data_IF_566511686428
#
_entry.id   IF_566511686428
#
_cell.length_a   1.000
_cell.length_b   1.000
_cell.length_c   1.000
_cell.angle_alpha   90.00
_cell.angle_beta   90.00
_cell.angle_gamma   90.00
#
_symmetry.space_group_name_H-M   'P 1'
#
loop_
_entity.id
_entity.type
_entity.pdbx_description
1 polymer ?
#
# COMPACT_ATOMS: atom_id res chain seq x y z
N UNK A 1 9.40 0.19 3.20
CA UNK A 1 9.70 1.28 2.85
C UNK A 1 11.21 0.97 2.50
N UNK A 2 11.48 0.06 2.90
CA UNK A 2 13.37 -0.58 2.52
C UNK A 2 13.18 -0.88 1.30
N UNK A 3 12.72 -1.87 0.74
CA UNK A 3 12.19 -1.86 -0.63
C UNK A 3 12.03 -1.36 -1.63
N UNK A 4 11.79 0.03 -1.69
CA UNK A 4 11.17 1.24 -2.08
C UNK A 4 12.24 1.88 -2.48
N UNK A 5 13.33 2.21 -1.28
CA UNK A 5 14.56 2.98 -1.42
C UNK A 5 15.29 2.11 -2.25
N UNK A 6 15.73 0.89 -2.44
CA UNK A 6 16.63 0.36 -3.22
C UNK A 6 15.82 0.71 -4.52
N UNK A 7 14.90 0.21 -4.86
CA UNK A 7 14.75 0.23 -6.20
C UNK A 7 14.77 1.51 -6.72
N UNK A 8 14.86 3.00 -6.29
CA UNK A 8 15.16 4.05 -6.38
C UNK A 8 16.62 4.36 -6.24
N UNK A 9 17.44 3.84 -5.47
CA UNK A 9 18.77 4.25 -5.38
C UNK A 9 19.50 3.11 -6.29
N UNK A 10 19.36 1.54 -6.80
CA UNK A 10 19.95 0.74 -7.32
C UNK A 10 19.37 0.57 -8.64
N UNK A 11 17.65 1.16 -8.64
CA UNK A 11 17.86 0.56 -9.95
C UNK A 11 17.03 1.63 -10.60
N UNK A 12 17.05 3.57 -10.56
CA UNK A 12 16.43 4.93 -11.01
C UNK A 12 15.15 4.41 -11.06
N UNK A 13 14.48 3.24 -10.61
CA UNK A 13 12.82 3.64 -10.75
C UNK A 13 12.13 4.48 -10.04
N UNK A 14 11.22 5.17 -10.63
CA UNK A 14 10.01 5.78 -9.75
C UNK A 14 9.29 5.04 -8.81
N UNK A 15 8.84 5.42 -7.67
CA UNK A 15 8.28 4.53 -6.90
C UNK A 15 7.00 5.66 -6.00
N UNK A 16 5.84 5.00 -6.12
CA UNK A 16 4.85 5.57 -5.48
C UNK A 16 4.29 4.36 -4.24
N UNK A 17 4.03 4.70 -3.25
CA UNK A 17 3.75 4.44 -2.22
C UNK A 17 1.93 4.44 -1.84
N UNK A 18 1.52 3.66 -1.66
CA UNK A 18 -0.03 4.27 -1.22
C UNK A 18 -0.34 3.58 0.21
N UNK A 19 -0.33 4.46 0.90
CA UNK A 19 -0.34 4.14 2.83
C UNK A 19 -2.20 3.79 2.85
N UNK A 20 -2.87 3.57 3.79
CA UNK A 20 -4.09 2.88 3.86
C UNK A 20 -3.90 3.62 5.98
N UNK A 21 -4.73 4.67 5.76
CA UNK A 21 -4.70 5.08 7.43
C UNK A 21 -6.08 4.23 7.74
N UNK A 22 -5.22 3.39 8.57
CA UNK A 22 -6.15 3.50 9.96
C UNK A 22 -6.44 4.81 10.74
N UNK A 23 -7.86 5.07 11.32
CA UNK A 23 -8.03 6.20 12.36
C UNK A 23 -7.01 6.26 13.30
N UNK A 24 -6.42 5.59 13.79
CA UNK A 24 -5.41 5.59 14.62
C UNK A 24 -3.59 5.02 14.26
N UNK A 25 -3.26 5.76 13.21
CA UNK A 25 -1.82 5.51 13.08
C UNK A 25 -1.04 5.40 14.43
N UNK A 26 -0.19 4.62 14.20
CA UNK A 26 0.72 4.62 15.70
C UNK A 26 1.95 5.75 15.51
N UNK A 27 2.52 6.28 16.23
CA UNK A 27 3.18 6.93 16.83
C UNK A 27 4.57 6.66 15.59
N UNK A 28 5.06 5.36 15.76
CA UNK A 28 6.19 5.06 15.03
C UNK A 28 5.90 4.65 13.60
N UNK A 29 4.11 4.34 13.05
CA UNK A 29 3.91 4.33 11.22
C UNK A 29 3.90 5.91 10.78
N UNK A 30 3.73 7.41 11.86
CA UNK A 30 3.75 8.59 11.73
C UNK A 30 5.12 9.12 11.71
N UNK A 31 6.10 8.90 12.10
CA UNK A 31 7.35 8.73 12.16
C UNK A 31 8.12 8.06 10.70
N UNK A 32 7.96 6.81 10.49
CA UNK A 32 8.53 6.32 9.24
C UNK A 32 8.30 7.16 8.16
N UNK A 33 7.06 7.54 7.67
CA UNK A 33 6.26 7.95 7.00
C UNK A 33 7.19 9.61 6.85
N UNK A 34 6.87 10.06 7.72
CA UNK A 34 7.53 11.53 7.93
C UNK A 34 8.67 11.68 7.27
N UNK A 35 9.98 10.14 7.77
CA UNK A 35 10.68 10.76 7.65
C UNK A 35 11.31 9.89 6.28
N UNK A 36 10.36 9.27 5.69
CA UNK A 36 10.92 9.33 3.93
C UNK A 36 10.11 10.11 3.39
N UNK A 37 8.96 11.01 3.58
CA UNK A 37 8.93 11.96 2.81
C UNK A 37 9.96 13.16 3.03
N UNK A 38 10.84 13.14 4.18
CA UNK A 38 11.81 14.23 4.14
C UNK A 38 12.88 13.46 3.34
N UNK A 39 12.77 12.33 3.01
CA UNK A 39 13.80 12.12 2.28
C UNK A 39 13.76 12.65 0.30
N UNK A 40 12.48 12.80 0.44
CA UNK A 40 12.04 13.34 -0.93
C UNK A 40 12.97 12.12 -2.09
N UNK A 41 12.80 10.57 -2.00
CA UNK A 41 12.95 9.60 -2.98
C UNK A 41 11.76 8.82 -3.30
N UNK A 42 10.65 8.80 -2.44
CA UNK A 42 9.45 8.37 -2.73
C UNK A 42 8.33 9.28 -2.69
N UNK A 43 7.45 8.69 -4.03
CA UNK A 43 6.05 9.76 -3.78
C UNK A 43 5.13 9.08 -2.86
N UNK A 44 4.54 9.55 -1.94
CA UNK A 44 2.77 8.66 -0.74
C UNK A 44 2.31 9.38 -0.80
N UNK A 45 1.24 8.82 -1.10
CA UNK A 45 -0.24 8.70 -1.47
C UNK A 45 -0.75 8.42 0.01
N UNK A 46 -1.68 9.09 0.88
CA UNK A 46 -2.40 8.50 1.52
C UNK A 46 -3.72 8.06 0.97
N UNK A 47 -4.11 7.16 1.36
CA UNK A 47 -5.80 6.81 1.07
C UNK A 47 -6.71 6.99 2.21
N UNK A 48 -7.87 7.79 2.00
CA UNK A 48 -8.80 7.98 3.13
C UNK A 48 -9.03 6.73 3.52
N UNK A 49 -9.34 6.33 5.52
CA UNK A 49 -10.03 5.73 5.87
C UNK A 49 -11.25 4.50 4.70
N UNK A 50 -11.35 3.55 4.87
CA UNK A 50 -12.93 2.65 4.70
C UNK A 50 -13.39 2.52 5.64
N UNK A 51 -14.97 2.86 5.81
CA UNK A 51 -15.47 1.89 6.86
C UNK A 51 -16.06 0.83 6.62
N UNK A 52 -15.54 -0.29 7.97
CA UNK A 52 -15.52 -1.94 7.83
C UNK A 52 -16.66 -2.08 8.75
N UNK A 53 -17.51 -0.89 9.55
CA UNK A 53 -18.22 -1.52 10.74
C UNK A 53 -18.99 -1.93 10.38
N UNK A 54 -19.83 -2.76 9.17
CA UNK A 54 -20.89 -3.15 8.62
C UNK A 54 -20.04 -4.86 8.10
N UNK A 55 -19.25 -4.82 8.39
CA UNK A 55 -18.47 -5.93 7.15
C UNK A 55 -17.71 -6.89 8.32
N UNK A 56 -17.44 -6.11 9.47
CA UNK A 56 -15.99 -7.24 10.38
C UNK A 56 -16.77 -6.84 11.66
N UNK A 57 -16.46 -7.90 12.62
CA UNK A 57 -17.20 -8.35 13.74
C UNK A 57 -16.65 -7.79 15.09
N UNK A 58 -16.74 -7.27 16.11
CA UNK A 58 -16.35 -6.50 16.68
C UNK A 58 -14.91 -7.50 17.36
N UNK A 59 -14.72 -8.55 17.60
CA UNK A 59 -13.96 -9.79 17.89
C UNK A 59 -13.30 -10.06 16.88
N UNK A 60 -13.56 -10.17 14.75
CA UNK A 60 -12.58 -10.67 14.21
C UNK A 60 -11.25 -10.61 14.34
N UNK A 61 -11.10 -12.21 14.01
CA UNK A 61 -9.06 -12.01 13.88
C UNK A 61 -8.92 -10.93 13.07
N UNK A 62 -7.75 -10.24 13.25
CA UNK A 62 -6.88 -9.44 13.06
C UNK A 62 -6.48 -9.61 11.85
N UNK A 63 -6.21 -10.85 11.19
CA UNK A 63 -6.16 -10.72 9.84
C UNK A 63 -7.45 -10.83 8.80
N UNK A 64 -8.42 -11.11 9.30
CA UNK A 64 -10.16 -10.64 8.33
C UNK A 64 -9.90 -9.37 8.54
N UNK A 65 -9.81 -8.10 9.62
CA UNK A 65 -10.29 -7.04 9.90
C UNK A 65 -9.04 -6.24 8.44
N UNK A 66 -7.76 -7.01 8.46
CA UNK A 66 -6.70 -6.32 7.64
C UNK A 66 -7.22 -6.61 6.33
N UNK A 67 -7.64 -8.16 5.86
CA UNK A 67 -7.90 -8.36 4.45
C UNK A 67 -9.19 -7.63 4.18
N UNK A 68 -10.30 -7.47 5.08
CA UNK A 68 -11.45 -6.37 4.34
C UNK A 68 -11.36 -4.87 4.46
N UNK A 69 -10.25 -4.42 4.91
CA UNK A 69 -10.12 -3.09 4.73
C UNK A 69 -9.03 -3.28 3.85
N UNK A 70 -8.38 -3.79 3.29
CA UNK A 70 -7.85 -3.73 1.82
C UNK A 70 -8.58 -4.19 1.02
N UNK A 71 -9.37 -5.02 0.77
CA UNK A 71 -10.22 -5.33 0.12
C UNK A 71 -11.49 -3.57 -0.01
N UNK A 72 -12.08 -3.44 0.72
CA UNK A 72 -12.83 -2.13 0.83
C UNK A 72 -12.44 -0.70 0.03
N UNK A 73 -10.81 -0.85 0.21
CA UNK A 73 -9.58 0.01 -0.62
C UNK A 73 -9.79 -0.16 -1.79
N UNK A 74 -9.71 -1.13 -2.48
CA UNK A 74 -9.71 -1.35 -3.78
C UNK A 74 -10.23 -0.78 -4.80
N UNK A 75 -11.65 -0.22 -4.48
CA UNK A 75 -11.96 1.19 -5.61
C UNK A 75 -11.24 2.78 -5.51
N UNK A 76 -10.78 3.12 -4.39
CA UNK A 76 -9.99 3.92 -4.21
C UNK A 76 -8.72 3.74 -4.63
N UNK A 77 -8.20 3.02 -4.36
CA UNK A 77 -6.76 2.49 -4.86
C UNK A 77 -6.96 2.36 -6.49
N UNK A 78 -7.74 2.21 -7.43
CA UNK A 78 -8.42 1.80 -8.63
C UNK A 78 -7.96 3.27 -9.40
N UNK A 79 -9.42 4.11 -8.68
CA UNK A 79 -9.34 5.37 -8.73
C UNK A 79 -8.39 6.09 -8.95
N UNK A 80 -7.53 6.28 -7.71
CA UNK A 80 -6.18 7.11 -7.49
C UNK A 80 -4.76 6.54 -8.83
N UNK A 81 -5.02 5.36 -8.69
CA UNK A 81 -4.07 4.69 -10.30
C UNK A 81 -4.16 5.11 -11.17
N UNK A 82 -5.39 5.38 -11.41
CA UNK A 82 -6.26 5.83 -12.99
C UNK A 82 -5.87 7.46 -13.28
N UNK A 83 -5.54 8.11 -12.03
CA UNK A 83 -5.39 9.35 -12.00
C UNK A 83 -3.89 9.56 -12.20
N UNK A 84 -2.88 9.19 -11.83
CA UNK A 84 -1.34 9.14 -11.91
C UNK A 84 -0.80 9.06 -13.51
N UNK A 85 0.16 10.20 -13.57
CA UNK A 85 0.53 10.33 -14.53
C UNK A 85 2.23 10.87 -14.65
N UNK A 86 2.95 9.29 -15.03
CA UNK A 86 2.98 8.43 -15.99
C UNK A 86 1.84 7.33 -15.00
N UNK A 87 1.41 6.38 -15.36
CA UNK A 87 1.06 5.14 -14.70
C UNK A 87 1.60 4.30 -14.81
N UNK A 88 1.38 3.78 -13.20
CA UNK A 88 2.72 2.73 -12.61
C UNK A 88 2.20 1.25 -13.77
N UNK A 89 3.22 0.49 -13.93
CA UNK A 89 3.46 -0.64 -14.71
C UNK A 89 3.27 -1.74 -14.03
N UNK A 90 3.72 -1.65 -12.36
CA UNK A 90 3.56 -2.38 -11.49
C UNK A 90 3.29 -2.40 -10.48
N UNK A 91 2.61 -3.69 -10.04
CA UNK A 91 2.01 -3.29 -8.52
C UNK A 91 2.49 -4.71 -7.48
N UNK A 92 3.33 -4.06 -6.54
CA UNK A 92 3.55 -4.74 -5.42
C UNK A 92 2.93 -4.92 -3.86
N UNK A 93 2.15 -6.17 -3.33
CA UNK A 93 1.48 -6.26 -2.04
C UNK A 93 1.96 -6.65 -1.28
N UNK A 94 1.53 -6.91 0.23
CA UNK A 94 1.83 -7.60 0.85
C UNK A 94 0.97 -8.83 0.82
N UNK A 95 0.75 -9.82 1.90
CA UNK A 95 -0.02 -11.11 2.04
C UNK A 95 -1.31 -10.44 2.58
N UNK A 96 -1.76 -9.55 3.00
CA UNK A 96 -2.73 -8.62 3.20
C UNK A 96 -3.38 -8.14 2.30
N UNK A 97 -2.16 -7.68 0.94
CA UNK A 97 -3.35 -6.32 -0.01
C UNK A 97 -3.16 -7.64 -1.26
N UNK A 98 -3.67 -8.75 -1.44
CA UNK A 98 -3.60 -10.07 -2.55
C UNK A 98 -4.66 -9.52 -2.87
N UNK A 99 -5.57 -8.98 -2.58
CA UNK A 99 -6.96 -8.43 -3.10
C UNK A 99 -6.49 -7.36 -4.26
N UNK A 100 -6.28 -6.41 -3.83
CA UNK A 100 -5.71 -5.48 -4.69
C UNK A 100 -4.63 -5.75 -5.99
N UNK A 101 -4.70 -6.95 -6.06
CA UNK A 101 -4.12 -7.89 -7.23
C UNK A 101 -5.49 -7.26 -8.73
N UNK A 102 -6.29 -7.75 -8.13
CA UNK A 102 -7.67 -7.59 -9.45
C UNK A 102 -7.60 -5.54 -10.05
N UNK A 103 -6.97 -4.86 -8.71
CA UNK A 103 -6.90 -3.95 -9.59
C UNK A 103 -6.07 -3.69 -10.69
N UNK A 104 -4.46 -4.65 -10.14
CA UNK A 104 -3.59 -4.39 -11.37
C UNK A 104 -3.71 -4.88 -12.65
N UNK A 105 -5.03 -6.14 -12.92
CA UNK A 105 -5.02 -6.89 -13.74
C UNK A 105 -6.21 -5.42 -14.49
N UNK A 106 -7.03 -4.97 -13.96
CA UNK A 106 -7.75 -4.18 -14.45
C UNK A 106 -6.72 -3.07 -15.24
N UNK A 107 -6.06 -2.61 -15.20
CA UNK A 107 -4.57 -1.85 -15.43
C UNK A 107 -3.72 -2.38 -16.15
N UNK A 108 -3.45 -3.84 -16.43
CA UNK A 108 -2.57 -4.43 -17.08
C UNK A 108 -1.05 -4.75 -16.78
N UNK A 109 -1.06 -4.23 -14.97
CA UNK A 109 0.20 -3.65 -14.46
C UNK A 109 0.93 -5.14 -14.15
N UNK A 110 2.09 -5.23 -13.99
CA UNK A 110 2.52 -6.68 -13.70
C UNK A 110 2.62 -6.63 -11.86
N UNK A 111 2.50 -7.91 -11.86
CA UNK A 111 1.95 -8.46 -10.42
C UNK A 111 2.98 -9.15 -9.15
N UNK A 112 2.87 -8.82 -8.37
CA UNK A 112 4.18 -8.66 -7.14
C UNK A 112 3.39 -9.04 -5.85
N UNK A 113 4.21 -10.18 -4.97
CA UNK A 113 3.43 -10.49 -3.57
C UNK A 113 4.77 -10.33 -2.93
N UNK A 114 5.10 -9.61 -1.98
CA UNK A 114 5.88 -9.35 -1.25
C UNK A 114 5.55 -10.14 0.62
N UNK A 115 6.28 -11.05 1.01
CA UNK A 115 5.98 -11.89 1.96
C UNK A 115 6.90 -11.39 3.33
N UNK A 116 6.57 -10.66 3.88
CA UNK A 116 7.09 -10.08 5.01
C UNK A 116 7.13 -11.04 5.98
N UNK A 117 8.47 -11.66 6.91
CA UNK A 117 8.48 -12.35 7.75
C UNK A 117 8.55 -11.96 9.08
N UNK A 118 7.85 -11.05 9.63
CA UNK A 118 7.79 -10.34 10.82
C UNK A 118 6.49 -9.18 10.64
N UNK A 119 5.68 -10.02 11.54
CA UNK A 119 3.79 -9.43 11.77
C UNK A 119 4.07 -8.05 12.25
N UNK A 120 5.08 -7.70 13.27
CA UNK A 120 5.22 -6.36 13.90
C UNK A 120 5.23 -5.23 12.68
N UNK A 121 5.53 -5.42 12.03
CA UNK A 121 5.80 -3.96 10.68
C UNK A 121 4.82 -4.61 9.92
N UNK A 122 3.67 -5.14 9.95
CA UNK A 122 2.80 -5.54 9.32
C UNK A 122 1.65 -4.36 9.24
N UNK A 123 1.72 -3.40 10.21
CA UNK A 123 1.22 -2.11 10.67
C UNK A 123 1.36 -1.23 9.34
N UNK A 124 2.29 -1.13 9.22
CA UNK A 124 2.45 -0.55 7.97
C UNK A 124 1.45 -0.86 6.60
N UNK A 125 0.64 0.44 6.97
CA UNK A 125 -0.77 -0.45 5.99
C UNK A 125 -0.19 -0.05 4.48
N UNK A 126 -0.38 -1.10 3.78
CA UNK A 126 -0.15 -1.00 2.11
C UNK A 126 0.76 -0.45 2.03
N UNK A 127 1.72 -1.37 1.07
CA UNK A 127 3.19 -0.69 -0.11
C UNK A 127 2.00 -1.65 -1.46
N UNK A 128 1.31 -0.46 -2.09
CA UNK A 128 1.35 -0.62 -2.99
C UNK A 128 2.83 0.05 -4.03
N UNK A 129 3.57 -0.26 -4.47
CA UNK A 129 4.62 -0.22 -5.01
C UNK A 129 4.29 0.38 -6.47
N UNK A 130 3.92 1.51 -6.80
CA UNK A 130 3.96 1.83 -8.40
C UNK A 130 5.39 1.69 -9.12
N UNK A 131 5.51 0.86 -9.87
CA UNK A 131 7.41 1.20 -10.67
C UNK A 131 6.81 1.93 -11.92
N UNK A 132 7.79 2.87 -11.95
CA UNK A 132 7.30 3.54 -13.89
C UNK A 132 8.57 3.24 -14.29
N UNK A 133 8.74 2.77 -15.61
CA UNK A 133 9.89 2.91 -15.81
C UNK A 133 10.55 4.03 -17.21
#
# INVERSE_FOLDING_TARGET
MLLGNRLVVDHNLHVTFFVVAESKASTGESETIQSARAQNLLDIIQLPPVDISNKVEPNSPIFTTLTTIMRETNPLLGSTISALKPRPTALFVDIFGTAALDVAEEFHMLKYVFVTREIAQAAISLTVLGLLG
#
